data_IF_384240369057
#
_entry.id   IF_384240369057
#
_cell.length_a   1.000
_cell.length_b   1.000
_cell.length_c   1.000
_cell.angle_alpha   90.00
_cell.angle_beta   90.00
_cell.angle_gamma   90.00
#
_symmetry.space_group_name_H-M   'P 1'
#
loop_
_entity.id
_entity.type
_entity.pdbx_description
1 polymer ?
#
# COMPACT_ATOMS: atom_id res chain seq x y z
N UNK A 1 14.02 11.10 -2.54
CA UNK A 1 12.62 10.54 -2.27
C UNK A 1 12.63 9.54 -3.79
N UNK A 2 13.22 9.89 -5.00
CA UNK A 2 12.63 8.68 -5.79
C UNK A 2 12.76 7.22 -5.45
N UNK A 3 13.99 7.06 -5.15
CA UNK A 3 14.48 5.53 -4.81
C UNK A 3 13.70 5.03 -3.98
N UNK A 4 13.29 5.75 -2.41
CA UNK A 4 12.10 5.17 -1.69
C UNK A 4 11.05 4.82 -1.84
N UNK A 5 10.14 5.43 -3.04
CA UNK A 5 9.26 5.70 -3.29
C UNK A 5 8.50 4.58 -4.24
N UNK A 6 10.13 4.11 -5.28
CA UNK A 6 9.90 2.89 -5.79
C UNK A 6 10.40 1.41 -5.07
N UNK A 7 11.50 1.58 -3.95
CA UNK A 7 11.29 0.76 -3.39
C UNK A 7 9.99 -0.19 -2.91
N UNK A 8 9.02 0.92 -1.99
CA UNK A 8 7.79 0.83 -1.89
C UNK A 8 6.88 0.25 -2.59
N UNK A 9 6.95 0.36 -4.13
CA UNK A 9 5.94 0.37 -5.17
C UNK A 9 6.58 -1.06 -5.50
N UNK A 10 7.89 -1.82 -5.28
CA UNK A 10 8.35 -3.05 -5.95
C UNK A 10 8.17 -3.89 -4.33
N UNK A 11 7.77 -3.60 -3.15
CA UNK A 11 7.45 -4.38 -2.53
C UNK A 11 5.93 -4.63 -2.20
N UNK A 12 4.85 -3.80 -2.52
CA UNK A 12 3.95 -3.95 -3.13
C UNK A 12 2.98 -3.91 -4.26
N UNK A 13 3.63 -4.70 -5.24
CA UNK A 13 4.34 -4.92 -6.64
C UNK A 13 3.39 -6.43 -6.36
N UNK A 14 3.69 -7.44 -5.69
CA UNK A 14 3.23 -8.65 -5.30
C UNK A 14 1.29 -8.28 -4.97
N UNK A 15 0.98 -7.85 -4.05
CA UNK A 15 -0.15 -7.77 -3.53
C UNK A 15 -1.09 -7.06 -4.78
N UNK A 16 -0.91 -6.33 -5.59
CA UNK A 16 -1.95 -5.95 -6.91
C UNK A 16 -0.76 -4.69 -7.83
N UNK A 17 -2.04 -3.92 -8.29
CA UNK A 17 -1.60 -2.72 -9.40
C UNK A 17 -1.36 -1.74 -8.28
N UNK A 18 -0.14 -1.01 -8.08
CA UNK A 18 0.46 0.03 -7.48
C UNK A 18 0.36 1.14 -8.10
N UNK A 19 -0.56 2.38 -7.75
CA UNK A 19 -0.37 3.41 -8.31
C UNK A 19 0.17 4.96 -7.54
N UNK A 20 1.08 5.55 -7.83
CA UNK A 20 1.48 6.81 -6.89
C UNK A 20 1.43 8.05 -7.56
N UNK A 21 0.21 8.61 -6.66
CA UNK A 21 -0.53 9.88 -7.21
C UNK A 21 0.40 11.63 -6.70
N UNK A 22 0.17 12.41 -6.93
CA UNK A 22 0.70 13.83 -6.26
C UNK A 22 1.58 13.97 -5.35
N UNK A 23 2.62 13.45 -6.22
CA UNK A 23 4.49 13.32 -6.16
C UNK A 23 4.69 14.67 -6.02
N UNK A 24 4.98 15.17 -4.72
CA UNK A 24 6.02 16.27 -4.34
C UNK A 24 7.03 15.85 -3.25
N UNK A 25 7.60 17.40 -2.94
CA UNK A 25 9.00 16.83 -2.46
C UNK A 25 8.72 16.62 -0.71
N UNK A 26 7.50 16.61 -0.77
CA UNK A 26 6.86 16.34 0.66
C UNK A 26 5.74 15.48 0.96
N UNK A 27 5.04 15.03 -0.24
CA UNK A 27 4.10 14.39 -0.36
C UNK A 27 4.33 13.57 -1.32
N UNK A 28 3.35 12.48 -1.02
CA UNK A 28 3.27 11.23 -2.53
C UNK A 28 1.80 10.48 -1.63
N UNK A 29 0.76 9.82 -2.41
CA UNK A 29 -0.17 9.26 -1.95
C UNK A 29 0.20 7.96 -2.99
N UNK A 30 0.14 6.90 -2.21
CA UNK A 30 0.13 5.40 -3.10
C UNK A 30 -1.29 4.85 -2.48
N UNK A 31 -1.37 4.16 -3.33
CA UNK A 31 -3.04 3.56 -4.26
C UNK A 31 -2.37 1.95 -4.35
N UNK A 32 -2.68 0.77 -3.53
CA UNK A 32 -2.71 -0.49 -3.86
C UNK A 32 -4.11 -0.94 -4.60
N UNK A 33 -4.64 -1.67 -5.84
CA UNK A 33 -5.25 -2.04 -6.31
C UNK A 33 -5.44 -3.54 -6.77
N UNK A 34 -6.23 -4.61 -5.62
CA UNK A 34 -5.34 -6.06 -5.54
C UNK A 34 -6.37 -6.57 -6.73
N UNK A 35 -5.81 -7.71 -7.19
CA UNK A 35 -6.52 -8.57 -7.95
C UNK A 35 -7.97 -9.24 -7.71
N UNK A 36 -8.69 -8.66 -6.21
CA UNK A 36 -9.85 -8.88 -5.95
C UNK A 36 -10.91 -7.59 -5.87
N UNK A 37 -9.99 -6.60 -6.18
CA UNK A 37 -11.31 -5.61 -6.29
C UNK A 37 -10.82 -5.04 -4.84
N UNK A 38 -10.01 -4.98 -3.75
CA UNK A 38 -9.72 -4.27 -2.78
C UNK A 38 -8.59 -3.10 -3.26
N UNK A 39 -9.11 -1.97 -3.01
CA UNK A 39 -8.24 -0.11 -2.64
C UNK A 39 -7.80 0.08 -1.60
N UNK A 40 -6.73 0.02 -1.54
CA UNK A 40 -6.09 1.05 0.07
C UNK A 40 -5.03 2.12 -0.65
N UNK A 41 -5.44 2.88 0.28
CA UNK A 41 -4.62 4.45 -0.60
C UNK A 41 -4.13 4.88 0.69
N UNK A 42 -2.84 5.10 0.67
CA UNK A 42 -2.27 5.82 2.23
C UNK A 42 -1.35 7.01 1.63
N UNK A 43 -1.64 8.16 2.20
CA UNK A 43 -0.97 9.64 2.12
C UNK A 43 0.14 9.03 2.53
N UNK A 44 1.13 9.60 2.70
CA UNK A 44 3.24 9.96 3.05
C UNK A 44 2.88 10.86 2.89
N UNK A 45 3.51 11.39 3.82
CA UNK A 45 4.40 12.56 4.21
C UNK A 45 6.03 12.09 4.18
N UNK A 46 6.44 13.74 3.95
CA UNK A 46 8.08 13.92 4.21
C UNK A 46 8.41 13.00 5.08
N UNK A 47 8.23 13.15 6.47
CA UNK A 47 9.08 12.30 7.70
C UNK A 47 8.78 11.33 7.54
N UNK A 48 7.86 10.34 7.06
CA UNK A 48 7.61 9.24 6.48
C UNK A 48 8.93 8.60 5.05
N UNK A 49 8.51 9.72 4.27
CA UNK A 49 9.31 9.15 3.14
C UNK A 49 11.28 9.08 3.35
N UNK A 50 11.28 9.75 4.50
CA UNK A 50 12.87 10.12 4.34
C UNK A 50 13.82 8.90 4.97
N UNK A 51 12.81 7.90 5.83
CA UNK A 51 13.05 7.29 7.19
C UNK A 51 12.73 5.52 6.24
N UNK A 52 13.67 4.67 5.79
CA UNK A 52 13.36 3.58 5.21
C UNK A 52 12.57 2.56 6.25
N UNK A 53 12.90 2.84 7.74
CA UNK A 53 12.01 2.03 8.26
C UNK A 53 10.52 2.30 8.36
N UNK A 54 10.56 3.89 8.47
CA UNK A 54 8.93 3.91 8.04
C UNK A 54 8.60 3.50 6.75
N UNK A 55 9.01 3.57 5.66
CA UNK A 55 8.72 3.35 4.57
C UNK A 55 8.41 1.63 4.51
N UNK A 56 9.25 1.05 5.20
CA UNK A 56 8.77 -0.51 5.48
C UNK A 56 7.24 -0.40 6.50
N UNK A 57 7.50 -0.15 7.76
CA UNK A 57 6.55 0.25 8.43
C UNK A 57 4.89 0.47 7.69
N UNK A 58 4.83 1.42 6.82
CA UNK A 58 3.79 1.44 5.80
C UNK A 58 3.06 0.43 4.75
N UNK A 59 4.35 -0.05 4.26
CA UNK A 59 3.85 -1.23 3.85
C UNK A 59 3.49 -2.57 4.05
N UNK A 60 4.20 -2.81 5.33
CA UNK A 60 3.63 -3.95 6.34
C UNK A 60 1.96 -3.04 6.22
N UNK A 61 2.07 -2.14 7.06
CA UNK A 61 0.30 -1.86 7.21
C UNK A 61 -0.48 -1.87 5.99
N UNK A 62 -0.16 -1.42 4.77
CA UNK A 62 -0.96 -1.67 3.85
C UNK A 62 -0.77 -3.16 3.58
N UNK A 63 -0.41 -3.87 3.49
CA UNK A 63 -0.29 -5.84 3.58
C UNK A 63 -1.57 -6.13 4.14
N UNK A 64 -1.38 -5.47 5.31
CA UNK A 64 -2.17 -6.28 6.74
C UNK A 64 -3.44 -5.95 6.37
N UNK A 65 -3.94 -4.56 6.37
CA UNK A 65 -5.39 -3.83 5.82
C UNK A 65 -5.03 -4.92 4.41
N UNK A 66 -4.54 -4.86 3.42
CA UNK A 66 -4.75 -5.95 2.13
C UNK A 66 -5.58 -7.04 2.82
N UNK A 67 -4.58 -8.00 3.67
CA UNK A 67 -5.12 -9.27 4.26
C UNK A 67 -6.56 -9.42 4.81
N UNK A 68 -6.60 -8.45 6.08
CA UNK A 68 -7.48 -8.25 6.22
C UNK A 68 -9.28 -8.26 5.95
N UNK A 69 -9.52 -7.11 4.70
CA UNK A 69 -10.16 -7.05 4.12
C UNK A 69 -10.47 -8.24 2.70
N UNK A 70 -9.51 -9.12 2.59
CA UNK A 70 -9.26 -9.84 1.83
C UNK A 70 -9.95 -11.37 2.83
N UNK A 71 -9.53 -11.16 3.94
CA UNK A 71 -9.94 -12.93 4.87
C UNK A 71 -11.78 -12.71 5.00
N UNK A 72 -12.00 -10.99 5.19
CA UNK A 72 -13.38 -10.71 5.24
C UNK A 72 -14.11 -11.16 3.96
N UNK A 73 -13.81 -11.34 2.66
CA UNK A 73 -14.26 -11.02 1.29
C UNK A 73 -14.33 -12.60 1.52
N UNK A 74 -13.66 -13.65 1.72
CA UNK A 74 -13.41 -15.31 1.50
C UNK A 74 -14.50 -15.57 2.59
N UNK A 75 -14.45 -14.94 3.76
CA UNK A 75 -15.17 -15.22 5.29
C UNK A 75 -16.69 -15.22 4.50
N UNK A 76 -17.15 -14.27 4.32
CA UNK A 76 -18.68 -14.19 3.72
C UNK A 76 -18.84 -15.05 2.84
N UNK A 77 -17.91 -16.23 1.90
CA UNK A 77 -18.37 -16.99 1.19
C UNK A 77 -18.45 -17.80 1.77
N UNK A 78 -18.40 -18.19 3.02
CA UNK A 78 -18.14 -19.55 3.62
C UNK A 78 -19.67 -20.06 4.25
N UNK A 79 -20.58 -19.31 4.07
CA UNK A 79 -22.27 -19.57 4.80
C UNK A 79 -22.93 -19.40 3.58
N UNK A 80 -22.80 -20.81 2.70
CA UNK A 80 -24.06 -20.86 1.78
C UNK A 80 -23.92 -22.45 1.54
#
# INVERSE_FOLDING_TARGET
MKNLLAALVSQLACEGKVECLERDENFARVIVTTPHGIIVERDLHATQLHHAVLLKAVADEIKEEIQERTLRLYGDISEC
#
